data_IF_438716231012
#
_entry.id   IF_438716231012
#
_cell.length_a   1.000
_cell.length_b   1.000
_cell.length_c   1.000
_cell.angle_alpha   90.00
_cell.angle_beta   90.00
_cell.angle_gamma   90.00
#
_symmetry.space_group_name_H-M   'P 1'
#
loop_
_entity.id
_entity.type
_entity.pdbx_description
1 polymer ?
#
# COMPACT_ATOMS: atom_id res chain seq x y z
N UNK A 1 -17.21 -7.31 -5.25
CA UNK A 1 -18.18 -5.83 -4.06
C UNK A 1 -16.96 -6.07 -2.69
N UNK A 2 -16.04 -5.14 -3.60
CA UNK A 2 -15.33 -4.49 -2.44
C UNK A 2 -15.64 -4.41 -0.76
N UNK A 3 -14.95 -4.97 0.01
CA UNK A 3 -15.66 -4.69 1.58
C UNK A 3 -14.56 -4.18 2.48
N UNK A 4 -14.77 -2.96 2.71
CA UNK A 4 -13.61 -1.72 2.81
C UNK A 4 -12.96 -2.95 4.74
N UNK A 5 -11.75 -2.92 5.30
CA UNK A 5 -11.36 -3.54 6.53
C UNK A 5 -11.35 -2.30 7.08
N UNK A 6 -12.26 -2.51 8.42
CA UNK A 6 -11.64 -1.56 9.27
C UNK A 6 -10.94 -1.75 10.61
N UNK A 7 -10.34 -2.81 10.44
CA UNK A 7 -8.93 -2.96 11.07
C UNK A 7 -8.10 -1.94 11.41
N UNK A 8 -7.99 -1.24 12.63
CA UNK A 8 -6.99 -0.32 13.31
C UNK A 8 -6.30 -0.44 14.48
N UNK A 9 -5.07 -0.16 14.50
CA UNK A 9 -4.53 -0.44 15.68
C UNK A 9 -3.90 1.24 15.93
N UNK A 10 -3.88 1.62 17.60
CA UNK A 10 -3.69 2.69 18.20
C UNK A 10 -1.91 2.74 18.08
N UNK A 11 -1.84 3.11 17.07
CA UNK A 11 0.28 2.87 17.02
C UNK A 11 0.30 4.60 16.04
N UNK A 12 1.84 4.98 16.65
CA UNK A 12 2.16 6.71 16.11
C UNK A 12 2.41 6.28 14.47
N UNK A 13 3.50 5.23 14.48
CA UNK A 13 4.29 4.74 13.43
C UNK A 13 4.22 3.56 12.67
N UNK A 14 4.30 3.02 12.14
CA UNK A 14 4.33 1.82 11.20
C UNK A 14 5.19 1.53 9.81
N UNK A 15 6.31 0.81 9.69
CA UNK A 15 7.01 0.54 8.61
C UNK A 15 6.66 -0.39 7.22
N UNK A 16 6.58 0.25 6.23
CA UNK A 16 6.36 -1.08 4.82
C UNK A 16 7.41 -1.05 3.86
N UNK A 17 7.36 -2.18 3.76
CA UNK A 17 9.02 -2.87 3.10
C UNK A 17 8.35 -3.13 1.59
N UNK A 18 8.81 -2.51 0.78
CA UNK A 18 8.38 -2.76 -0.73
C UNK A 18 9.39 -3.52 -1.52
N UNK A 19 9.07 -4.37 -1.99
CA UNK A 19 10.71 -5.87 -2.86
C UNK A 19 9.89 -5.41 -3.91
N UNK A 20 10.98 -4.86 -4.86
CA UNK A 20 10.58 -4.44 -6.22
C UNK A 20 11.72 -5.18 -7.10
N UNK A 21 11.26 -5.22 -8.59
CA UNK A 21 12.62 -5.79 -9.26
C UNK A 21 13.71 -4.91 -9.21
N UNK A 22 13.71 -3.53 -8.67
CA UNK A 22 14.81 -2.71 -8.77
C UNK A 22 15.62 -2.57 -7.68
N UNK A 23 15.15 -3.31 -6.76
CA UNK A 23 15.60 -3.41 -5.33
C UNK A 23 14.52 -3.09 -4.19
N UNK A 24 14.71 -3.03 -3.20
CA UNK A 24 13.92 -3.31 -1.69
C UNK A 24 14.58 -1.98 -1.09
N UNK A 25 12.89 -1.13 -1.17
CA UNK A 25 13.24 0.18 0.14
C UNK A 25 12.21 0.31 1.14
N UNK A 26 12.47 0.62 2.02
CA UNK A 26 11.39 0.88 2.95
C UNK A 26 10.18 2.30 3.50
N UNK A 27 9.44 2.49 3.74
CA UNK A 27 8.57 3.79 3.89
C UNK A 27 8.02 3.29 5.53
N UNK A 28 8.15 4.64 6.52
CA UNK A 28 7.54 4.97 7.62
C UNK A 28 6.51 5.76 7.14
N UNK A 29 4.98 5.00 7.95
CA UNK A 29 3.61 5.57 7.92
C UNK A 29 3.32 6.24 8.94
N UNK A 30 2.45 7.35 8.76
CA UNK A 30 2.49 8.30 9.91
C UNK A 30 0.88 8.06 10.57
N UNK A 31 1.03 7.44 11.39
CA UNK A 31 -0.21 6.23 11.76
C UNK A 31 -1.19 7.37 12.63
N UNK A 32 -0.66 8.24 13.30
CA UNK A 32 -1.54 9.39 14.28
C UNK A 32 -1.73 9.91 13.29
N UNK A 33 -0.84 10.61 12.37
CA UNK A 33 -1.37 11.88 11.50
C UNK A 33 -2.44 11.42 10.51
N UNK A 34 -2.29 10.59 10.05
CA UNK A 34 -3.03 9.79 8.79
C UNK A 34 -3.87 8.68 8.91
N UNK A 35 -4.44 8.20 9.93
CA UNK A 35 -4.94 6.84 10.71
C UNK A 35 -5.97 6.16 9.52
N UNK A 36 -6.49 6.73 9.15
CA UNK A 36 -7.49 6.04 7.79
C UNK A 36 -6.66 5.54 6.66
N UNK A 37 -5.94 6.73 5.88
CA UNK A 37 -5.01 6.38 4.65
C UNK A 37 -4.54 5.08 5.08
N UNK A 38 -3.32 5.51 6.20
CA UNK A 38 -2.38 4.49 6.61
C UNK A 38 -2.81 2.65 6.80
N UNK A 39 -3.74 2.62 7.78
CA UNK A 39 -4.39 1.55 7.84
C UNK A 39 -5.61 0.75 6.41
N UNK A 40 -5.95 1.98 5.56
CA UNK A 40 -6.57 1.46 4.34
C UNK A 40 -5.31 0.69 3.67
N UNK A 41 -4.19 1.54 3.82
CA UNK A 41 -2.80 1.30 2.95
C UNK A 41 -2.08 -0.41 3.36
N UNK A 42 -2.16 -0.26 4.75
CA UNK A 42 -1.91 -1.51 5.40
C UNK A 42 -2.91 -3.18 5.02
N UNK A 43 -4.33 -2.92 5.11
CA UNK A 43 -4.64 -3.66 5.57
C UNK A 43 -5.21 -4.25 3.76
N UNK A 44 -4.41 -3.20 3.06
CA UNK A 44 -4.34 -3.92 1.55
C UNK A 44 -3.76 -4.29 1.07
N UNK A 45 -2.06 -3.69 2.19
CA UNK A 45 -0.69 -4.53 1.82
C UNK A 45 -0.81 -5.89 2.57
N UNK A 46 -1.42 -5.92 3.18
CA UNK A 46 -1.58 -7.66 4.16
C UNK A 46 -2.32 -8.39 3.90
N UNK A 47 -3.24 -8.19 2.80
CA UNK A 47 -4.25 -8.86 2.05
C UNK A 47 -5.58 -8.93 3.37
N UNK A 48 -5.53 -7.95 4.19
CA UNK A 48 -6.68 -8.20 5.24
C UNK A 48 -8.05 -8.06 4.80
N UNK A 49 -7.92 -6.90 3.53
CA UNK A 49 -9.15 -6.11 2.65
C UNK A 49 -9.23 -7.12 1.53
N UNK A 50 -10.34 -7.42 1.97
CA UNK A 50 -11.03 -7.98 0.07
C UNK A 50 -11.46 -7.10 -0.79
N UNK A 51 -10.45 -7.93 -1.66
CA UNK A 51 -10.49 -7.19 -3.07
C UNK A 51 -10.64 -8.35 -3.88
N UNK A 52 -10.99 -8.16 -5.58
CA UNK A 52 -11.04 -8.48 -6.83
C UNK A 52 -9.71 -9.41 -7.10
N UNK A 53 -8.67 -9.04 -6.43
CA UNK A 53 -7.47 -9.87 -6.48
C UNK A 53 -7.16 -10.56 -5.51
N UNK A 54 -6.78 -12.25 -5.54
CA UNK A 54 -6.54 -12.83 -4.45
C UNK A 54 -5.02 -12.53 -4.13
N UNK A 55 -4.99 -12.89 -2.21
CA UNK A 55 -3.76 -12.22 -1.47
C UNK A 55 -3.61 -10.94 -1.24
N UNK A 56 -2.39 -10.38 -1.29
CA UNK A 56 -2.09 -9.32 -0.89
C UNK A 56 -1.97 -7.93 -2.43
N UNK A 57 -2.83 -7.49 -1.73
CA UNK A 57 -3.39 -6.38 -2.66
C UNK A 57 -2.26 -5.83 -3.95
N UNK A 58 -0.95 -5.35 -3.40
CA UNK A 58 -0.05 -4.69 -3.91
C UNK A 58 1.13 -5.68 -4.58
N UNK A 59 0.70 -6.65 -4.30
CA UNK A 59 1.74 -8.03 -4.84
C UNK A 59 1.63 -7.80 -6.41
N UNK A 60 2.91 -7.82 -7.44
CA UNK A 60 2.57 -7.94 -8.95
C UNK A 60 1.80 -6.97 -9.52
N UNK A 61 1.76 -5.87 -8.95
CA UNK A 61 1.93 -4.19 -9.80
C UNK A 61 2.94 -3.58 -10.16
N UNK A 62 2.79 -3.11 -11.08
CA UNK A 62 3.45 -2.00 -12.09
C UNK A 62 3.34 -0.22 -11.26
N UNK A 63 4.80 0.07 -11.20
CA UNK A 63 4.69 1.63 -11.52
C UNK A 63 4.65 2.35 -13.00
N UNK A 64 2.99 2.83 -13.12
CA UNK A 64 2.40 2.71 -14.56
C UNK A 64 2.76 4.28 -14.92
N UNK A 65 3.58 4.75 -14.53
CA UNK A 65 3.94 6.04 -14.48
C UNK A 65 5.26 6.79 -13.79
N UNK A 66 6.18 7.16 -14.57
CA UNK A 66 7.31 7.38 -13.82
C UNK A 66 7.11 9.08 -14.78
N UNK A 67 7.39 9.87 -13.52
CA UNK A 67 7.97 10.76 -14.26
C UNK A 67 9.43 11.54 -13.62
N UNK A 68 10.37 11.34 -14.43
CA UNK A 68 11.87 11.88 -14.16
C UNK A 68 12.66 12.97 -12.98
N UNK A 69 13.11 12.72 -11.62
CA UNK A 69 12.66 14.46 -10.82
C UNK A 69 11.39 14.69 -10.30
N UNK A 70 10.66 14.13 -10.24
CA UNK A 70 9.21 14.52 -10.04
C UNK A 70 8.56 13.52 -9.29
N UNK A 71 8.46 12.39 -9.49
CA UNK A 71 7.06 11.09 -8.93
C UNK A 71 7.00 9.69 -9.91
N UNK A 72 6.40 8.84 -9.23
CA UNK A 72 6.30 7.36 -9.62
C UNK A 72 4.70 6.89 -8.82
N UNK A 73 4.20 7.06 -9.84
CA UNK A 73 2.84 6.31 -9.09
C UNK A 73 2.44 4.74 -9.48
N UNK A 74 1.92 4.03 -8.41
CA UNK A 74 1.88 2.60 -8.78
C UNK A 74 0.34 2.43 -8.00
N UNK A 75 -0.20 1.44 -7.62
CA UNK A 75 -1.04 0.71 -6.82
C UNK A 75 -2.34 0.94 -7.63
N UNK A 76 -2.62 0.64 -8.84
CA UNK A 76 -3.15 0.86 -9.84
C UNK A 76 -3.30 -1.07 -10.31
N UNK A 77 -4.12 -1.90 -10.51
CA UNK A 77 -4.28 -3.09 -11.09
C UNK A 77 -4.49 -2.80 -12.37
N UNK A 78 -4.84 -1.72 -13.01
CA UNK A 78 -5.18 -2.02 -14.08
C UNK A 78 -3.86 -1.07 -15.08
N UNK A 79 -2.92 -0.28 -14.79
CA UNK A 79 -2.46 0.48 -15.06
C UNK A 79 -2.51 2.10 -14.89
#
# INVERSE_FOLDING_TARGET
MTEKNDYKEDIERATAVFETNQGTFEAELYAKECPETVWNFINLAEGRQKTDRDGNFYDGLIFHRVIEGFMIQGGCPLG
#
